data_IF_187097977798
#
_entry.id   IF_187097977798
#
_cell.length_a   1.000
_cell.length_b   1.000
_cell.length_c   1.000
_cell.angle_alpha   90.00
_cell.angle_beta   90.00
_cell.angle_gamma   90.00
#
_symmetry.space_group_name_H-M   'P 1'
#
loop_
_entity.id
_entity.type
_entity.pdbx_description
1 polymer ?
#
# COMPACT_ATOMS: atom_id res chain seq x y z
N UNK A 1 -32.02 62.03 -10.02
CA UNK A 1 -30.63 61.03 -10.66
C UNK A 1 -31.04 60.36 -9.73
N UNK A 2 -31.22 58.89 -9.85
CA UNK A 2 -31.92 57.79 -9.47
C UNK A 2 -32.42 56.96 -7.99
N UNK A 3 -33.37 56.57 -7.77
CA UNK A 3 -33.84 55.03 -8.28
C UNK A 3 -33.25 54.03 -7.26
N UNK A 4 -34.68 53.98 -5.98
CA UNK A 4 -34.72 52.49 -5.64
C UNK A 4 -34.01 51.90 -4.61
N UNK A 5 -33.88 51.20 -3.45
CA UNK A 5 -35.11 50.51 -3.59
C UNK A 5 -35.68 50.08 -1.79
N UNK A 6 -37.08 49.50 -1.57
CA UNK A 6 -37.85 49.56 -0.81
C UNK A 6 -37.31 48.03 0.06
N UNK A 7 -37.67 47.78 1.60
CA UNK A 7 -38.89 47.31 1.70
C UNK A 7 -39.36 47.55 3.22
N UNK A 8 -40.70 47.58 3.03
CA UNK A 8 -41.45 47.87 4.39
C UNK A 8 -41.52 46.54 4.99
N UNK A 9 -41.96 45.98 6.02
CA UNK A 9 -43.05 44.93 6.66
C UNK A 9 -43.63 44.29 5.80
N UNK A 10 -43.51 43.18 6.87
CA UNK A 10 -44.72 42.28 6.75
C UNK A 10 -44.82 40.95 7.34
N UNK A 11 -45.98 40.53 8.77
CA UNK A 11 -46.03 39.45 9.66
C UNK A 11 -45.75 38.04 8.80
N UNK A 12 -45.34 36.98 9.77
CA UNK A 12 -45.74 36.09 9.25
C UNK A 12 -46.30 34.87 10.12
N UNK A 13 -47.51 34.53 10.30
CA UNK A 13 -47.72 33.65 11.01
C UNK A 13 -47.05 31.73 10.54
N UNK A 14 -46.92 31.57 11.93
CA UNK A 14 -47.32 29.49 12.00
C UNK A 14 -46.73 29.00 11.01
N UNK A 15 -45.90 28.07 11.77
CA UNK A 15 -45.75 27.05 11.63
C UNK A 15 -45.09 25.87 12.60
N UNK A 16 -45.64 25.55 13.59
CA UNK A 16 -45.67 24.53 14.58
C UNK A 16 -45.62 23.10 13.93
N UNK A 17 -44.86 22.50 13.47
CA UNK A 17 -45.17 21.12 13.46
C UNK A 17 -44.08 20.21 13.28
N UNK A 18 -44.11 18.53 13.68
CA UNK A 18 -43.54 18.18 14.55
C UNK A 18 -42.92 17.10 14.01
N UNK A 19 -41.17 16.96 13.99
CA UNK A 19 -40.11 15.21 14.12
C UNK A 19 -39.25 15.65 14.78
N UNK A 20 -39.57 15.05 16.62
CA UNK A 20 -39.16 14.71 17.19
C UNK A 20 -40.18 13.54 17.87
N UNK A 21 -40.95 12.59 17.52
CA UNK A 21 -41.54 11.52 18.03
C UNK A 21 -41.36 10.10 17.98
N UNK A 22 -41.19 9.84 19.21
CA UNK A 22 -41.45 8.42 18.99
C UNK A 22 -39.76 7.74 18.43
N UNK A 23 -38.51 7.86 19.12
CA UNK A 23 -37.68 6.63 19.97
C UNK A 23 -38.04 5.42 20.34
N UNK A 24 -38.49 4.70 19.21
CA UNK A 24 -39.14 3.20 19.51
C UNK A 24 -37.59 2.11 19.08
N UNK A 25 -37.65 1.54 20.18
CA UNK A 25 -36.16 0.72 19.81
C UNK A 25 -34.52 1.75 20.44
N UNK A 26 -34.45 2.02 21.21
CA UNK A 26 -32.87 2.38 21.57
C UNK A 26 -32.22 1.17 21.13
N UNK A 27 -32.45 0.15 21.00
CA UNK A 27 -31.91 -1.39 20.45
C UNK A 27 -31.37 -0.81 18.62
N UNK A 28 -32.66 -0.46 17.72
CA UNK A 28 -32.14 -0.54 16.73
C UNK A 28 -31.07 0.39 16.45
N UNK A 29 -31.68 1.77 17.12
CA UNK A 29 -30.48 3.07 17.23
C UNK A 29 -29.67 2.74 17.83
N UNK A 30 -28.93 2.25 18.23
CA UNK A 30 -27.74 1.74 18.73
C UNK A 30 -26.90 0.35 17.76
N UNK A 31 -27.82 -0.54 17.53
CA UNK A 31 -27.41 -1.41 16.06
C UNK A 31 -27.07 -0.58 15.01
N UNK A 32 -28.16 0.37 14.57
CA UNK A 32 -27.24 1.43 13.39
C UNK A 32 -26.70 2.03 13.53
N UNK A 33 -25.93 3.08 14.73
CA UNK A 33 -25.03 3.30 15.50
C UNK A 33 -23.88 2.40 15.25
N UNK A 34 -23.72 1.07 15.79
CA UNK A 34 -22.79 -0.02 15.83
C UNK A 34 -22.42 -0.39 13.97
N UNK A 35 -23.38 -0.41 13.23
CA UNK A 35 -23.14 -0.52 12.07
C UNK A 35 -22.69 0.35 11.54
N UNK A 36 -23.10 1.67 11.44
CA UNK A 36 -22.64 2.74 11.22
C UNK A 36 -21.06 3.22 11.51
N UNK A 37 -20.89 2.92 12.52
CA UNK A 37 -19.55 3.18 13.30
C UNK A 37 -18.68 1.62 12.61
N UNK A 38 -19.10 0.71 12.25
CA UNK A 38 -18.48 -0.68 11.43
C UNK A 38 -18.11 -0.27 10.29
N UNK A 39 -19.22 0.37 9.48
CA UNK A 39 -18.94 0.62 7.97
C UNK A 39 -18.21 1.98 8.31
N UNK A 40 -17.95 2.80 8.70
CA UNK A 40 -17.15 3.88 8.78
C UNK A 40 -15.15 3.54 9.35
N UNK A 41 -14.81 2.16 9.70
CA UNK A 41 -13.69 2.07 10.26
C UNK A 41 -12.97 1.44 8.99
N UNK A 42 -13.26 1.32 7.77
CA UNK A 42 -12.64 1.26 6.40
C UNK A 42 -12.32 2.22 5.47
N UNK A 43 -12.66 3.43 5.53
CA UNK A 43 -12.01 4.30 5.07
C UNK A 43 -10.61 4.39 4.81
N UNK A 44 -9.92 3.56 4.52
CA UNK A 44 -8.42 4.33 4.54
C UNK A 44 -8.47 4.87 3.64
N UNK A 45 -7.87 6.04 3.63
CA UNK A 45 -7.45 7.29 2.60
C UNK A 45 -6.81 6.39 1.44
N UNK A 46 -6.96 5.60 0.65
CA UNK A 46 -5.88 5.48 -0.45
C UNK A 46 -6.02 6.01 -1.47
N UNK A 47 -4.98 6.74 -2.01
CA UNK A 47 -4.72 7.39 -3.22
C UNK A 47 -4.11 6.57 -4.05
N UNK A 48 -4.28 7.04 -5.79
CA UNK A 48 -3.22 6.12 -6.67
C UNK A 48 -2.07 5.84 -6.46
N UNK A 49 -1.36 4.57 -6.95
CA UNK A 49 -0.24 4.49 -6.69
C UNK A 49 0.42 4.40 -5.12
N UNK A 50 -0.70 4.95 -4.14
CA UNK A 50 -0.44 4.37 -2.69
C UNK A 50 0.27 2.69 -2.42
N UNK A 51 1.20 2.45 -1.48
CA UNK A 51 1.62 1.09 -1.23
C UNK A 51 0.99 0.64 -0.02
N UNK A 52 0.20 -0.36 -0.37
CA UNK A 52 -0.82 -1.23 0.61
C UNK A 52 0.13 -2.33 1.37
N UNK A 53 0.06 -2.14 2.25
CA UNK A 53 0.60 -3.55 3.45
C UNK A 53 -0.41 -4.43 3.88
N UNK A 54 -0.65 -5.25 3.49
CA UNK A 54 -1.35 -6.82 4.66
C UNK A 54 -0.26 -7.11 5.28
N UNK A 55 -0.64 -6.96 6.77
CA UNK A 55 0.29 -7.77 7.57
C UNK A 55 -0.78 -9.41 8.01
N UNK A 56 0.69 -10.25 7.40
CA UNK A 56 0.52 -11.40 7.81
C UNK A 56 0.88 -12.01 9.26
N UNK A 57 0.27 -12.55 10.13
CA UNK A 57 0.46 -13.16 11.54
C UNK A 57 0.52 -14.84 11.22
N UNK A 58 1.05 -15.33 12.01
CA UNK A 58 1.51 -16.95 12.24
C UNK A 58 0.93 -17.26 13.52
N UNK A 59 0.16 -17.69 14.47
CA UNK A 59 0.04 -18.24 15.53
C UNK A 59 -0.46 -17.18 16.84
N UNK A 60 -0.02 -16.04 16.81
CA UNK A 60 -0.39 -14.70 17.22
C UNK A 60 -1.21 -13.50 17.13
N UNK A 61 0.01 -12.54 17.88
CA UNK A 61 -0.47 -11.22 17.49
C UNK A 61 0.81 -10.10 16.94
N UNK A 62 1.69 -11.01 16.51
CA UNK A 62 2.98 -10.55 16.00
C UNK A 62 2.96 -10.82 14.50
N UNK A 63 3.12 -9.68 13.67
CA UNK A 63 3.50 -10.12 12.08
C UNK A 63 4.97 -10.61 11.89
N UNK A 64 4.83 -11.89 10.74
CA UNK A 64 5.59 -12.04 10.55
C UNK A 64 6.30 -11.74 9.15
N UNK A 65 5.47 -11.49 8.37
CA UNK A 65 5.79 -10.36 7.31
C UNK A 65 4.69 -9.84 6.79
N UNK A 66 4.82 -8.75 5.29
CA UNK A 66 3.63 -7.95 4.85
C UNK A 66 3.99 -8.59 3.33
N UNK A 67 2.70 -8.91 3.07
CA UNK A 67 1.76 -8.85 1.60
C UNK A 67 2.27 -7.75 0.74
N UNK A 68 2.64 -7.10 -0.34
CA UNK A 68 2.56 -5.51 -0.86
C UNK A 68 1.70 -5.48 -2.05
N UNK A 69 1.40 -4.13 -1.79
CA UNK A 69 0.40 -3.84 -3.14
C UNK A 69 0.35 -2.89 -3.71
N UNK A 70 -0.12 -2.27 -4.80
CA UNK A 70 -0.42 -0.76 -5.11
C UNK A 70 -1.68 -0.67 -5.46
N UNK A 71 -2.18 0.46 -4.53
CA UNK A 71 -3.71 1.06 -4.74
C UNK A 71 -4.31 1.47 -6.51
N UNK A 72 -5.10 0.83 -6.72
CA UNK A 72 -5.61 1.32 -8.15
C UNK A 72 -6.81 1.29 -8.37
N UNK A 73 -7.90 1.50 -6.80
CA UNK A 73 -9.09 1.50 -6.97
C UNK A 73 -10.12 2.32 -7.78
N UNK A 74 -11.24 2.25 -8.59
CA UNK A 74 -11.93 3.08 -8.68
C UNK A 74 -12.15 4.38 -8.63
N UNK A 75 -11.93 4.58 -7.29
CA UNK A 75 -12.28 5.27 -6.40
C UNK A 75 -11.39 6.94 -6.66
N UNK A 76 -10.11 5.94 -7.22
CA UNK A 76 -9.34 7.12 -8.09
C UNK A 76 -9.69 7.90 -8.67
N UNK A 77 -10.40 7.85 -10.00
CA UNK A 77 -11.02 8.31 -10.73
C UNK A 77 -9.74 7.97 -12.13
N UNK A 78 -8.78 7.22 -11.65
CA UNK A 78 -7.32 6.84 -12.87
C UNK A 78 -7.64 5.26 -13.01
N UNK A 79 -7.47 5.73 -15.21
CA UNK A 79 -7.93 3.98 -15.12
C UNK A 79 -6.43 3.55 -16.05
N UNK A 80 -6.05 1.92 -15.24
CA UNK A 80 -5.14 1.62 -15.93
C UNK A 80 -5.59 0.21 -16.37
N UNK A 81 -6.65 -0.39 -16.63
CA UNK A 81 -7.51 -1.46 -17.13
C UNK A 81 -7.99 -2.37 -16.04
N UNK A 82 -8.02 -1.94 -14.57
CA UNK A 82 -8.14 -2.18 -13.38
C UNK A 82 -9.33 -2.77 -13.25
N UNK A 83 -10.59 -2.14 -14.45
CA UNK A 83 -12.00 -2.43 -14.08
C UNK A 83 -12.61 -2.19 -12.63
N UNK A 84 -13.48 -3.44 -12.35
CA UNK A 84 -13.27 -3.91 -10.45
C UNK A 84 -12.39 -3.43 -9.21
N UNK A 85 -11.19 -3.52 -9.70
CA UNK A 85 -10.24 -3.77 -8.32
C UNK A 85 -9.62 -2.92 -8.30
N UNK A 86 -9.11 -3.24 -7.12
CA UNK A 86 -8.64 -2.19 -6.14
C UNK A 86 -7.06 -2.08 -5.84
N UNK A 87 -6.52 -3.04 -6.19
CA UNK A 87 -5.03 -3.34 -6.13
C UNK A 87 -4.47 -4.20 -7.10
N UNK A 88 -2.87 -3.37 -7.38
CA UNK A 88 -2.82 -4.07 -8.75
C UNK A 88 -1.30 -4.95 -7.60
N UNK A 89 -0.76 -6.21 -7.73
CA UNK A 89 -0.07 -6.67 -7.11
C UNK A 89 0.82 -8.17 -7.59
N UNK A 90 1.96 -8.44 -7.40
CA UNK A 90 2.66 -9.70 -7.21
C UNK A 90 2.81 -10.67 -6.33
N UNK A 91 1.84 -11.74 -6.90
CA UNK A 91 1.56 -12.91 -5.81
C UNK A 91 2.53 -14.04 -6.22
N UNK A 92 3.17 -14.68 -5.30
CA UNK A 92 3.88 -15.99 -5.33
C UNK A 92 2.93 -17.24 -5.41
N UNK A 93 2.52 -17.94 -6.16
CA UNK A 93 1.52 -18.90 -5.76
C UNK A 93 1.90 -20.19 -6.51
N UNK A 94 2.18 -22.08 -6.54
CA UNK A 94 2.30 -22.65 -6.98
C UNK A 94 3.61 -22.76 -8.06
N UNK A 95 4.85 -23.83 -7.86
CA UNK A 95 5.85 -23.54 -8.43
C UNK A 95 6.52 -22.94 -8.88
N UNK A 96 6.79 -21.56 -7.75
CA UNK A 96 7.56 -20.32 -7.57
C UNK A 96 7.42 -19.34 -8.84
N UNK A 97 6.23 -19.51 -9.44
CA UNK A 97 5.76 -18.76 -10.94
C UNK A 97 4.91 -17.45 -9.68
N UNK A 98 4.77 -16.07 -10.51
CA UNK A 98 4.73 -15.18 -10.42
C UNK A 98 3.67 -14.06 -11.55
N UNK A 99 2.69 -13.87 -11.32
CA UNK A 99 2.63 -13.01 -12.39
C UNK A 99 1.29 -11.82 -11.68
N UNK A 100 1.78 -10.80 -11.97
CA UNK A 100 1.12 -9.47 -11.57
C UNK A 100 -0.01 -9.49 -12.04
N UNK A 101 -1.10 -9.28 -11.05
CA UNK A 101 -3.00 -9.17 -11.30
C UNK A 101 -3.06 -7.81 -10.80
N UNK A 102 -4.83 -7.74 -10.76
CA UNK A 102 -5.23 -7.04 -10.19
C UNK A 102 -6.14 -7.95 -9.57
N UNK A 103 -6.42 -7.71 -7.82
CA UNK A 103 -7.47 -8.09 -6.85
C UNK A 103 -8.26 -7.14 -6.67
N UNK A 104 -9.79 -7.62 -5.72
CA UNK A 104 -10.46 -6.84 -4.82
C UNK A 104 -9.03 -6.37 -3.68
N UNK A 105 -9.06 -5.46 -2.87
CA UNK A 105 -8.60 -5.22 -2.00
C UNK A 105 -9.09 -6.46 -0.51
N UNK A 106 -10.72 -6.30 -0.31
CA UNK A 106 -11.49 -7.31 0.50
C UNK A 106 -10.65 -8.62 0.37
N UNK A 107 -10.22 -9.51 -1.00
CA UNK A 107 -10.33 -10.62 -0.85
C UNK A 107 -8.78 -11.51 -0.54
N UNK A 108 -7.94 -10.33 -0.96
CA UNK A 108 -6.43 -10.15 -0.19
C UNK A 108 -6.40 -9.84 0.62
N UNK A 109 -6.97 -9.00 1.86
CA UNK A 109 -6.94 -8.50 3.32
C UNK A 109 -7.65 -9.50 3.89
N UNK A 110 -8.47 -10.20 3.61
CA UNK A 110 -8.97 -11.39 4.70
C UNK A 110 -8.87 -11.08 5.79
N UNK A 111 -8.77 -12.07 6.95
CA UNK A 111 -8.30 -11.25 8.27
C UNK A 111 -6.96 -10.42 8.58
N UNK A 112 -6.04 -9.88 7.54
CA UNK A 112 -5.06 -9.50 7.81
C UNK A 112 -5.08 -7.90 8.20
N UNK A 113 -4.89 -7.08 8.87
CA UNK A 113 -4.57 -5.79 9.00
C UNK A 113 -4.03 -5.13 7.34
N UNK A 114 -4.53 -4.25 7.51
CA UNK A 114 -4.22 -3.21 6.25
C UNK A 114 -3.94 -1.93 6.37
N UNK A 115 -2.80 -1.42 5.86
CA UNK A 115 -2.13 0.06 6.38
C UNK A 115 -1.94 0.18 5.12
N UNK A 116 -1.61 1.39 4.98
CA UNK A 116 -0.91 3.00 3.51
C UNK A 116 0.70 2.61 4.13
N UNK A 117 1.58 1.94 3.36
CA UNK A 117 3.41 1.75 3.37
C UNK A 117 4.01 2.30 2.68
N UNK A 118 3.83 4.03 2.50
CA UNK A 118 4.75 4.43 1.41
C UNK A 118 5.88 5.09 2.10
N UNK A 119 6.93 4.15 3.31
CA UNK A 119 8.09 4.11 3.69
C UNK A 119 9.03 4.71 2.95
N UNK A 120 9.31 4.86 1.64
CA UNK A 120 10.34 5.26 0.80
C UNK A 120 10.11 7.34 0.69
N UNK A 121 8.45 7.62 0.76
CA UNK A 121 8.72 9.52 0.53
C UNK A 121 9.13 9.35 1.78
N UNK A 122 9.53 9.23 2.76
CA UNK A 122 10.47 10.25 3.68
C UNK A 122 11.96 10.19 3.40
N UNK A 123 12.20 8.98 2.31
CA UNK A 123 13.58 8.77 1.97
C UNK A 123 13.91 9.49 1.09
N UNK A 124 13.94 10.49 0.35
CA UNK A 124 14.54 11.30 -0.74
C UNK A 124 13.72 11.22 -1.91
N UNK A 125 12.60 10.42 -1.63
CA UNK A 125 11.78 9.50 -2.62
C UNK A 125 9.91 10.92 -2.59
N UNK A 126 10.83 12.13 -3.48
CA UNK A 126 9.38 13.52 -2.84
C UNK A 126 8.06 13.18 -4.02
N UNK A 127 7.69 12.17 -3.87
CA UNK A 127 6.60 11.85 -4.41
C UNK A 127 5.76 13.04 -5.13
N UNK A 128 5.26 13.27 -3.75
CA UNK A 128 4.26 14.55 -4.09
C UNK A 128 3.87 15.97 -4.37
N UNK A 129 5.62 15.73 -5.26
CA UNK A 129 5.83 16.65 -6.25
C UNK A 129 6.07 16.57 -7.57
N UNK A 130 5.79 15.29 -7.65
CA UNK A 130 6.06 14.44 -8.98
C UNK A 130 4.64 14.87 -9.87
N UNK A 131 4.76 15.55 -10.66
CA UNK A 131 4.21 16.01 -11.80
C UNK A 131 3.76 14.64 -12.83
N UNK A 132 4.83 13.92 -13.00
CA UNK A 132 4.78 12.72 -13.82
C UNK A 132 4.26 11.20 -13.25
N UNK A 133 4.31 11.30 -11.95
CA UNK A 133 3.97 10.22 -10.75
C UNK A 133 2.89 9.46 -11.56
N UNK A 134 2.03 9.99 -11.76
CA UNK A 134 0.74 9.04 -12.52
C UNK A 134 1.10 8.66 -13.79
N UNK A 135 2.16 9.37 -14.71
CA UNK A 135 2.02 8.57 -15.88
C UNK A 135 3.06 7.76 -15.81
N UNK A 136 4.18 7.57 -14.91
CA UNK A 136 4.83 6.98 -14.66
C UNK A 136 4.66 5.68 -14.29
N UNK A 137 3.91 5.66 -13.13
CA UNK A 137 2.78 4.19 -12.11
C UNK A 137 2.41 3.82 -13.18
N UNK A 138 1.17 4.21 -14.18
CA UNK A 138 0.19 3.64 -15.39
C UNK A 138 1.44 2.78 -15.89
N UNK A 139 2.34 3.70 -16.69
CA UNK A 139 3.34 3.24 -17.73
C UNK A 139 3.88 1.80 -16.92
N UNK A 140 4.48 1.93 -15.99
CA UNK A 140 5.22 0.60 -15.43
C UNK A 140 4.13 -0.60 -14.65
N UNK A 141 2.86 -0.33 -14.62
CA UNK A 141 1.76 -1.29 -14.14
C UNK A 141 1.08 -1.62 -16.08
N UNK A 142 0.80 -1.25 -17.00
CA UNK A 142 1.05 -1.42 -18.20
C UNK A 142 2.01 -2.59 -18.80
N UNK A 143 3.45 -1.92 -18.79
CA UNK A 143 4.56 -2.77 -19.11
C UNK A 143 4.65 -4.14 -18.16
N UNK A 144 4.37 -4.44 -16.84
CA UNK A 144 4.67 -5.18 -16.00
C UNK A 144 3.04 -6.27 -15.87
N UNK A 145 2.04 -6.25 -16.32
CA UNK A 145 1.17 -6.65 -16.57
C UNK A 145 0.46 -8.06 -16.94
N UNK A 146 0.75 -9.08 -16.56
CA UNK A 146 0.74 -10.24 -17.17
C UNK A 146 1.89 -11.00 -17.37
N UNK A 147 2.96 -10.22 -16.95
CA UNK A 147 4.24 -10.83 -17.29
C UNK A 147 4.80 -12.17 -16.33
N UNK A 148 4.99 -12.93 -16.68
CA UNK A 148 5.32 -13.72 -15.40
C UNK A 148 6.97 -13.57 -15.03
N UNK A 149 6.95 -14.01 -13.58
CA UNK A 149 8.49 -14.00 -13.27
C UNK A 149 8.74 -15.50 -12.20
N UNK A 150 9.59 -15.85 -11.61
CA UNK A 150 9.90 -16.83 -10.68
C UNK A 150 10.22 -15.81 -9.24
N UNK A 151 8.93 -16.07 -8.64
CA UNK A 151 8.96 -15.37 -7.16
C UNK A 151 9.88 -16.36 -6.29
N UNK A 152 11.11 -14.89 -5.58
CA UNK A 152 11.72 -15.54 -4.68
C UNK A 152 11.36 -14.52 -3.40
N UNK A 153 11.37 -15.28 -2.20
CA UNK A 153 11.24 -14.52 -0.95
C UNK A 153 11.85 -13.07 -0.53
N UNK A 154 13.35 -13.23 -1.12
CA UNK A 154 14.42 -12.45 -0.87
C UNK A 154 14.62 -11.48 -2.13
N UNK A 155 14.09 -11.55 -3.37
CA UNK A 155 14.47 -11.05 -4.64
C UNK A 155 13.15 -11.27 -5.31
N UNK A 156 12.69 -10.42 -6.54
CA UNK A 156 11.40 -10.75 -7.26
C UNK A 156 10.35 -11.11 -6.27
N UNK A 157 10.37 -10.27 -5.30
CA UNK A 157 8.80 -10.23 -4.36
C UNK A 157 7.87 -8.91 -4.16
N UNK A 158 6.74 -9.46 -3.78
CA UNK A 158 5.86 -8.20 -3.98
C UNK A 158 6.14 -6.99 -3.40
N UNK A 159 7.24 -7.44 -2.29
CA UNK A 159 7.29 -5.63 -1.57
C UNK A 159 8.32 -4.92 -2.92
N UNK A 160 9.69 -6.33 -3.37
CA UNK A 160 9.80 -5.15 -4.40
C UNK A 160 9.60 -4.44 -5.40
N UNK A 161 8.58 -5.91 -6.06
CA UNK A 161 7.57 -5.17 -7.03
C UNK A 161 6.73 -3.57 -6.79
N UNK A 162 6.13 -3.79 -5.59
CA UNK A 162 5.79 -2.95 -5.69
C UNK A 162 5.98 -1.51 -5.46
N UNK A 163 7.58 -1.78 -4.48
CA UNK A 163 8.29 -0.55 -4.26
C UNK A 163 8.57 0.36 -6.46
N UNK A 164 8.95 -0.77 -6.72
CA UNK A 164 9.55 -0.65 -7.90
C UNK A 164 8.59 -0.26 -8.92
N UNK A 165 6.79 -0.43 -8.87
CA UNK A 165 5.95 0.44 -9.47
C UNK A 165 5.56 1.73 -9.11
N UNK A 166 5.96 2.05 -7.61
CA UNK A 166 5.88 3.46 -7.28
C UNK A 166 6.98 4.37 -7.42
N UNK A 167 8.36 3.66 -7.09
CA UNK A 167 9.62 4.57 -6.91
C UNK A 167 10.22 4.19 -8.09
N UNK A 168 10.47 3.46 -9.14
CA UNK A 168 10.94 2.96 -10.13
C UNK A 168 12.42 2.13 -9.36
N UNK A 169 12.31 1.84 -8.58
CA UNK A 169 13.72 1.46 -7.85
C UNK A 169 13.08 0.08 -7.11
N UNK A 170 13.33 -0.94 -7.43
CA UNK A 170 13.13 -2.22 -6.09
C UNK A 170 13.48 -2.06 -4.24
N UNK A 171 13.02 -2.04 -3.28
CA UNK A 171 13.30 -2.25 -2.49
C UNK A 171 13.28 -3.49 -1.70
N UNK A 172 13.54 -3.89 -0.35
CA UNK A 172 13.36 -5.29 0.15
C UNK A 172 13.47 -4.39 1.78
N UNK A 173 12.74 -4.56 2.92
CA UNK A 173 13.12 -4.46 3.97
C UNK A 173 12.25 -5.05 4.81
N UNK A 174 10.68 -5.17 4.56
CA UNK A 174 9.65 -5.65 5.57
C UNK A 174 9.78 -5.16 6.82
N UNK A 175 9.42 -3.66 6.99
CA UNK A 175 9.54 -3.11 8.06
C UNK A 175 8.74 -3.18 8.98
N UNK A 176 8.58 -3.75 10.37
CA UNK A 176 8.34 -3.87 11.59
C UNK A 176 7.78 -5.25 11.34
N UNK A 177 8.76 -6.66 11.08
CA UNK A 177 8.22 -7.97 10.97
C UNK A 177 9.33 -8.56 11.43
N UNK A 178 8.61 -9.86 11.62
CA UNK A 178 9.79 -10.90 11.48
C UNK A 178 10.68 -10.83 10.85
N UNK A 179 10.16 -10.86 9.80
CA UNK A 179 11.03 -11.48 8.42
C UNK A 179 12.15 -9.86 8.19
N UNK A 180 11.83 -8.76 8.83
CA UNK A 180 13.07 -7.36 8.40
C UNK A 180 14.34 -8.27 9.86
N UNK A 181 14.03 -8.77 10.73
CA UNK A 181 15.08 -9.66 11.51
C UNK A 181 15.77 -10.03 10.98
N UNK A 182 15.54 -11.31 9.93
CA UNK A 182 16.25 -12.30 8.50
C UNK A 182 16.76 -11.92 8.34
N UNK A 183 16.53 -10.79 7.41
CA UNK A 183 16.52 -9.75 6.41
C UNK A 183 18.28 -9.19 6.75
N UNK A 184 18.01 -8.50 7.87
CA UNK A 184 18.89 -7.89 8.55
C UNK A 184 20.30 -8.52 8.84
N UNK A 185 19.73 -10.39 9.47
CA UNK A 185 21.13 -11.06 9.76
C UNK A 185 21.61 -11.65 8.72
N UNK A 186 20.93 -11.84 7.32
CA UNK A 186 21.64 -11.97 5.92
C UNK A 186 22.33 -11.06 5.26
N UNK A 187 22.07 -9.44 5.60
CA UNK A 187 22.63 -8.66 4.87
C UNK A 187 24.32 -8.50 5.89
N UNK A 188 24.15 -8.82 7.18
CA UNK A 188 25.43 -8.77 8.05
C UNK A 188 26.29 -10.13 7.72
N UNK A 189 25.55 -11.10 7.70
CA UNK A 189 26.68 -12.66 6.85
C UNK A 189 27.05 -12.11 5.32
N UNK A 190 26.53 -11.43 4.67
CA UNK A 190 27.17 -11.68 3.25
C UNK A 190 28.34 -10.04 3.44
N UNK A 191 27.99 -9.21 4.31
CA UNK A 191 29.10 -8.49 4.45
C UNK A 191 30.70 -9.17 5.20
N UNK A 192 30.17 -9.82 6.24
CA UNK A 192 31.43 -10.39 7.14
C UNK A 192 32.02 -11.81 5.87
N UNK A 193 31.02 -12.26 4.89
CA UNK A 193 32.00 -13.11 4.04
C UNK A 193 32.70 -12.39 2.61
N UNK A 194 32.33 -11.29 2.26
CA UNK A 194 32.28 -10.47 0.95
C UNK A 194 33.88 -9.69 2.03
N UNK A 195 34.28 -9.41 3.02
CA UNK A 195 34.99 -8.86 4.00
C UNK A 195 36.37 -10.00 3.92
N UNK A 196 35.86 -11.17 4.90
CA UNK A 196 37.03 -12.12 4.49
C UNK A 196 37.51 -12.64 2.72
N UNK A 197 36.73 -12.78 1.95
CA UNK A 197 36.85 -13.33 0.36
C UNK A 197 37.64 -12.05 0.16
N UNK A 198 37.39 -10.90 0.37
CA UNK A 198 38.75 -9.66 0.00
C UNK A 198 40.19 -10.43 0.70
N UNK A 199 39.83 -10.01 2.41
CA UNK A 199 41.50 -10.24 2.73
C UNK A 199 41.94 -11.98 2.19
N UNK A 200 41.28 -12.62 1.80
CA UNK A 200 41.87 -14.29 1.28
C UNK A 200 42.13 -13.67 -0.12
N UNK A 201 41.64 -12.95 -0.94
CA UNK A 201 42.52 -12.53 -2.41
C UNK A 201 43.77 -11.62 -2.24
N UNK A 202 43.75 -11.03 -0.71
CA UNK A 202 45.14 -10.10 -0.90
C UNK A 202 46.32 -10.89 -0.64
N UNK A 203 46.33 -12.31 0.12
CA UNK A 203 47.44 -13.21 0.79
C UNK A 203 47.82 -14.01 -0.49
N UNK A 204 47.08 -14.05 -1.54
CA UNK A 204 47.47 -14.48 -3.09
C UNK A 204 48.34 -14.11 -3.93
N UNK A 205 48.34 -13.06 -3.39
CA UNK A 205 49.53 -11.92 -4.41
C UNK A 205 50.93 -12.29 -3.82
N UNK A 206 51.29 -13.35 -3.20
CA UNK A 206 52.85 -13.22 -3.12
C UNK A 206 53.82 -12.71 -4.62
N UNK A 207 54.95 -11.96 -4.13
CA UNK A 207 55.97 -11.97 -5.51
C UNK A 207 56.42 -13.00 -5.56
N UNK A 208 56.66 -13.87 -6.44
CA UNK A 208 57.51 -15.14 -6.73
C UNK A 208 58.69 -13.87 -8.13
N UNK A 209 59.23 -13.44 -7.08
CA UNK A 209 61.16 -12.73 -7.58
C UNK A 209 61.55 -14.62 -8.12
N UNK A 210 61.40 -14.98 -9.14
CA UNK A 210 62.43 -16.00 -10.06
C UNK A 210 63.79 -15.25 -9.93
N UNK A 211 64.85 -16.18 -9.05
CA UNK A 211 66.17 -16.25 -9.58
C UNK A 211 66.81 -16.95 -10.16
#
# INVERSE_FOLDING_TARGET
MSIMIHCYVFSFHRASSPLLEKMKNPILVTLVLLLGITLTTSNKDFHFGDIVAFERTCGGDKTVYKHYAIYVGPSTGIDVGQGDNDIFHLTGKKCMVSVPKFDKLEDVAKASKVLKDNYLDDNGYKIQYDKDFEARTKKRIGDTFGQWSIYRPFNNNCEQFATQIRYGVPSLQQHDTMAESVLKGKESATKVLATVAKHATMETECPFTGG
#
